data_IF_418210431167
#
_entry.id   IF_418210431167
#
_cell.length_a   1.000
_cell.length_b   1.000
_cell.length_c   1.000
_cell.angle_alpha   90.00
_cell.angle_beta   90.00
_cell.angle_gamma   90.00
#
_symmetry.space_group_name_H-M   'P 1'
#
loop_
_entity.id
_entity.type
_entity.pdbx_description
1 polymer ?
#
# COMPACT_ATOMS: atom_id res chain seq x y z
N UNK A 1 -19.70 11.39 -47.91
CA UNK A 1 -18.98 10.30 -47.17
C UNK A 1 -18.58 10.58 -45.93
N UNK A 2 -18.94 10.46 -44.93
CA UNK A 2 -18.79 11.01 -43.34
C UNK A 2 -17.42 9.91 -42.92
N UNK A 3 -16.47 10.59 -43.09
CA UNK A 3 -15.09 10.20 -42.23
C UNK A 3 -15.53 9.87 -40.63
N UNK A 4 -15.31 8.96 -40.46
CA UNK A 4 -15.36 9.07 -38.71
C UNK A 4 -14.09 9.15 -38.73
N UNK A 5 -14.52 10.23 -37.59
CA UNK A 5 -13.54 10.85 -36.74
C UNK A 5 -12.99 9.77 -35.72
N UNK A 6 -11.55 9.43 -35.85
CA UNK A 6 -11.36 8.28 -34.64
C UNK A 6 -11.64 8.64 -33.11
N UNK A 7 -11.94 8.02 -32.08
CA UNK A 7 -12.33 8.48 -30.91
C UNK A 7 -11.08 8.75 -30.44
N UNK A 8 -11.20 9.87 -29.67
CA UNK A 8 -9.88 10.05 -28.76
C UNK A 8 -10.08 9.51 -27.71
N UNK A 9 -8.95 8.54 -28.05
CA UNK A 9 -8.67 7.90 -26.90
C UNK A 9 -8.40 8.87 -25.28
N UNK A 10 -9.76 9.10 -24.29
CA UNK A 10 -9.70 9.82 -23.43
C UNK A 10 -7.55 8.91 -22.69
N UNK A 11 -6.77 9.77 -22.32
CA UNK A 11 -6.53 9.43 -21.38
C UNK A 11 -6.30 8.56 -20.20
N UNK A 12 -6.31 7.43 -19.67
CA UNK A 12 -5.98 6.54 -18.60
C UNK A 12 -5.63 7.59 -17.52
N UNK A 13 -6.50 7.63 -16.37
CA UNK A 13 -5.82 8.54 -14.95
C UNK A 13 -4.90 7.70 -14.11
N UNK A 14 -3.89 7.84 -14.25
CA UNK A 14 -3.02 7.36 -13.46
C UNK A 14 -3.72 6.88 -11.77
N UNK A 15 -3.11 5.94 -11.53
CA UNK A 15 -3.48 5.79 -9.73
C UNK A 15 -2.05 4.95 -9.14
N UNK A 16 -1.33 5.71 -8.67
CA UNK A 16 -0.23 4.87 -8.01
C UNK A 16 -0.23 4.25 -6.72
N UNK A 17 0.17 2.87 -6.99
CA UNK A 17 0.00 2.49 -5.52
C UNK A 17 1.45 1.71 -5.32
N UNK A 18 1.38 2.15 -4.30
CA UNK A 18 2.87 2.00 -3.28
C UNK A 18 2.71 0.64 -2.27
N UNK A 19 3.37 -0.27 -2.25
CA UNK A 19 3.63 -1.24 -1.18
C UNK A 19 5.21 -0.76 -0.08
N UNK A 20 5.01 -0.57 1.09
CA UNK A 20 6.20 0.04 1.68
C UNK A 20 6.15 -1.56 2.89
N UNK A 21 7.32 -2.15 2.48
CA UNK A 21 7.48 -3.14 3.56
C UNK A 21 8.31 -3.34 4.14
N UNK A 22 8.29 -3.65 5.41
CA UNK A 22 9.37 -3.94 6.59
C UNK A 22 10.43 -5.21 5.68
N UNK A 23 11.24 -5.02 5.97
CA UNK A 23 11.97 -6.52 5.95
C UNK A 23 13.55 -5.89 6.76
N UNK A 24 13.37 -5.94 8.26
CA UNK A 24 14.37 -5.57 9.28
C UNK A 24 14.09 -7.07 9.91
N UNK A 25 15.14 -7.55 10.69
CA UNK A 25 15.38 -8.81 11.27
C UNK A 25 14.75 -9.32 11.79
N UNK A 26 13.50 -8.69 12.43
CA UNK A 26 12.25 -9.22 13.40
C UNK A 26 11.28 -9.72 12.17
N UNK A 27 11.44 -9.70 11.02
CA UNK A 27 10.44 -10.12 10.01
C UNK A 27 10.79 -11.79 9.04
N UNK A 28 12.48 -12.56 9.90
CA UNK A 28 12.26 -13.54 9.61
C UNK A 28 12.26 -14.17 10.58
N UNK A 29 11.13 -13.84 11.62
CA UNK A 29 10.73 -14.94 12.96
C UNK A 29 9.80 -15.42 12.41
N UNK A 30 9.15 -16.38 12.77
CA UNK A 30 8.15 -16.94 11.85
C UNK A 30 7.74 -16.94 11.06
N UNK A 31 8.57 -16.71 9.49
CA UNK A 31 7.92 -17.00 8.44
C UNK A 31 7.10 -15.85 8.07
N UNK A 32 7.67 -14.45 8.90
CA UNK A 32 6.15 -13.30 8.31
C UNK A 32 6.64 -12.77 6.89
N UNK A 33 7.96 -12.59 6.62
CA UNK A 33 8.51 -12.27 5.37
C UNK A 33 8.24 -12.78 4.13
N UNK A 34 8.00 -14.55 4.55
CA UNK A 34 7.68 -15.39 3.20
C UNK A 34 6.23 -15.26 3.31
N UNK A 35 5.40 -15.03 4.43
CA UNK A 35 3.81 -14.50 4.08
C UNK A 35 3.71 -13.65 3.46
N UNK A 36 4.38 -12.48 3.59
CA UNK A 36 4.78 -11.44 3.52
C UNK A 36 4.31 -11.36 1.71
N UNK A 37 5.64 -12.04 1.43
CA UNK A 37 5.81 -12.58 -0.31
C UNK A 37 4.69 -13.38 -0.72
N UNK A 38 3.63 -14.45 -0.33
CA UNK A 38 2.53 -15.01 -0.88
C UNK A 38 1.32 -14.09 -0.74
N UNK A 39 1.32 -13.11 0.07
CA UNK A 39 0.23 -12.70 0.54
C UNK A 39 0.17 -11.63 -0.70
N UNK A 40 1.38 -10.68 -1.33
CA UNK A 40 1.67 -9.88 -2.27
C UNK A 40 0.78 -10.83 -3.43
N UNK A 41 1.13 -11.53 -3.86
CA UNK A 41 1.67 -13.00 -4.83
C UNK A 41 0.12 -13.25 -5.28
N UNK A 42 -0.59 -13.50 -3.77
CA UNK A 42 -2.31 -13.68 -4.40
C UNK A 42 -3.11 -12.58 -3.92
N UNK A 43 -2.93 -11.26 -3.90
CA UNK A 43 -3.62 -10.26 -3.98
C UNK A 43 -3.36 -9.74 -5.51
N UNK A 44 -2.50 -9.67 -6.19
CA UNK A 44 -2.36 -9.55 -7.80
C UNK A 44 -3.47 -9.73 -8.52
N UNK A 45 -3.98 -11.35 -8.47
CA UNK A 45 -4.87 -10.84 -9.30
C UNK A 45 -6.68 -10.61 -9.20
N UNK A 46 -6.56 -10.29 -7.86
CA UNK A 46 -7.67 -9.68 -7.15
C UNK A 46 -7.88 -7.94 -7.19
N UNK A 47 -6.58 -7.64 -7.49
CA UNK A 47 -6.48 -6.03 -7.59
C UNK A 47 -6.43 -5.87 -9.30
N UNK A 48 -6.04 -6.76 -10.26
CA UNK A 48 -6.50 -6.76 -11.28
C UNK A 48 -8.11 -7.08 -11.72
N UNK A 49 -8.68 -7.51 -11.19
CA UNK A 49 -9.99 -7.51 -10.97
C UNK A 49 -10.85 -6.28 -10.78
N UNK A 50 -10.50 -5.60 -9.69
CA UNK A 50 -10.90 -4.32 -9.32
C UNK A 50 -10.20 -3.20 -10.48
N UNK A 51 -9.13 -3.74 -10.98
CA UNK A 51 -8.55 -2.31 -11.87
C UNK A 51 -9.55 -2.44 -13.41
N UNK A 52 -9.92 -4.11 -13.48
CA UNK A 52 -10.51 -3.92 -14.45
C UNK A 52 -12.28 -3.46 -14.69
N UNK A 53 -12.48 -3.68 -13.43
CA UNK A 53 -14.06 -2.62 -13.46
C UNK A 53 -13.91 -1.50 -13.75
N UNK A 54 -12.64 -0.86 -13.55
CA UNK A 54 -12.28 0.66 -13.79
C UNK A 54 -11.39 1.03 -15.10
N UNK A 55 -12.41 0.89 -15.72
CA UNK A 55 -11.15 0.85 -16.83
C UNK A 55 -10.42 2.48 -17.65
N UNK A 56 -11.13 3.26 -16.81
CA UNK A 56 -10.86 4.54 -17.37
C UNK A 56 -9.41 5.39 -16.38
N UNK A 57 -8.90 3.94 -15.71
CA UNK A 57 -7.81 4.02 -14.38
C UNK A 57 -6.90 3.19 -14.98
N UNK A 58 -5.54 3.92 -14.65
CA UNK A 58 -4.21 2.78 -14.72
C UNK A 58 -3.41 2.88 -14.01
N UNK A 59 -3.62 1.69 -13.42
CA UNK A 59 -3.10 1.36 -11.67
C UNK A 59 -1.51 1.15 -12.02
N UNK A 60 -0.41 1.70 -11.30
CA UNK A 60 0.51 1.58 -12.10
C UNK A 60 1.40 1.58 -10.41
N UNK A 61 2.12 0.27 -10.09
CA UNK A 61 2.55 -0.47 -8.77
C UNK A 61 4.26 0.17 -8.88
N UNK A 62 4.10 0.28 -8.00
CA UNK A 62 5.43 0.03 -6.95
C UNK A 62 5.38 -0.37 -5.90
N UNK A 63 7.24 -0.92 -4.90
CA UNK A 63 7.54 -1.12 -3.67
C UNK A 63 8.69 -0.38 -3.28
N UNK A 64 8.79 -0.05 -1.41
CA UNK A 64 9.59 0.25 -1.11
C UNK A 64 9.75 -0.56 -0.76
N UNK A 65 11.16 -1.34 -0.05
CA UNK A 65 11.45 -1.85 1.13
C UNK A 65 11.91 -1.50 2.14
N UNK A 66 12.05 -1.18 3.48
CA UNK A 66 13.02 -0.89 4.49
C UNK A 66 13.45 -1.46 5.63
N UNK A 67 14.98 -1.79 6.12
CA UNK A 67 15.52 -2.05 6.60
C UNK A 67 16.30 -0.88 7.31
N UNK A 68 17.92 -1.74 7.19
CA UNK A 68 18.85 -0.35 7.18
C UNK A 68 19.05 0.41 6.12
N UNK A 69 18.40 1.15 6.14
CA UNK A 69 17.67 2.41 4.76
C UNK A 69 16.39 1.67 4.13
N UNK A 70 16.17 2.49 3.33
CA UNK A 70 15.10 2.26 2.44
C UNK A 70 15.95 2.57 1.14
N UNK A 71 14.72 1.09 0.07
CA UNK A 71 15.03 1.27 -1.26
C UNK A 71 14.03 0.70 -1.96
N UNK A 72 13.78 1.44 -2.89
CA UNK A 72 12.86 1.05 -4.48
C UNK A 72 13.06 -0.36 -4.72
N UNK A 73 12.12 -1.10 -3.97
CA UNK A 73 12.55 -2.86 -4.70
C UNK A 73 12.03 -3.25 -5.98
N UNK A 74 11.06 -2.07 -6.41
CA UNK A 74 10.71 -1.89 -7.95
C UNK A 74 10.93 -0.37 -8.28
N UNK A 75 11.63 0.02 -8.57
CA UNK A 75 12.27 1.23 -9.08
C UNK A 75 11.21 1.61 -10.01
N UNK A 76 10.57 1.17 -11.33
CA UNK A 76 10.09 1.61 -12.45
C UNK A 76 8.40 1.75 -11.92
N UNK A 77 7.94 2.74 -12.33
CA UNK A 77 6.42 2.69 -12.13
C UNK A 77 5.51 1.32 -13.31
N UNK A 78 5.49 0.51 -12.60
CA UNK A 78 4.85 -0.59 -13.17
C UNK A 78 3.36 -0.73 -13.86
N UNK A 79 2.67 -0.54 -15.09
CA UNK A 79 1.27 -0.89 -14.87
C UNK A 79 1.33 -2.35 -14.28
N UNK A 80 -0.08 -2.55 -13.60
CA UNK A 80 -0.79 -3.55 -13.07
C UNK A 80 -0.32 -4.85 -14.00
N UNK A 81 -0.99 -4.61 -15.35
CA UNK A 81 -1.24 -5.77 -15.57
C UNK A 81 0.15 -6.59 -16.47
N UNK A 82 1.38 -5.61 -16.19
CA UNK A 82 2.66 -6.37 -16.50
C UNK A 82 3.57 -6.06 -15.37
N UNK A 83 3.07 -6.11 -13.97
CA UNK A 83 3.57 -6.03 -12.61
C UNK A 83 3.91 -7.67 -12.33
N UNK A 84 5.30 -7.95 -11.69
CA UNK A 84 5.59 -9.50 -11.09
C UNK A 84 6.32 -9.33 -10.11
N UNK A 85 5.59 -9.80 -9.23
CA UNK A 85 6.49 -9.38 -7.63
C UNK A 85 7.47 -10.08 -8.01
N UNK A 86 8.46 -9.92 -7.24
CA UNK A 86 9.76 -10.69 -7.24
C UNK A 86 10.20 -10.65 -5.52
N UNK A 87 10.28 -11.99 -4.90
CA UNK A 87 10.42 -12.05 -3.38
C UNK A 87 11.53 -11.06 -2.31
N UNK A 88 10.83 -10.77 -1.69
CA UNK A 88 12.07 -9.60 -0.40
C UNK A 88 12.21 -10.69 0.27
N UNK A 89 13.88 -10.92 1.11
CA UNK A 89 14.72 -11.18 2.02
C UNK A 89 14.89 -9.78 3.28
N UNK A 90 14.42 -10.70 4.60
CA UNK A 90 14.57 -9.33 5.54
C UNK A 90 15.92 -9.78 6.15
N UNK A 91 16.39 -8.49 6.89
CA UNK A 91 17.27 -8.36 7.72
C UNK A 91 17.73 -6.82 8.16
N UNK A 92 18.41 -6.08 9.19
CA UNK A 92 18.93 -5.29 9.81
C UNK A 92 18.23 -4.91 10.42
N UNK A 93 17.82 -3.18 10.28
CA UNK A 93 16.79 -2.46 11.50
C UNK A 93 15.95 -1.87 10.75
N UNK A 94 14.85 -0.83 11.13
CA UNK A 94 13.60 -1.12 10.97
C UNK A 94 13.57 0.59 10.65
N UNK A 95 14.61 0.99 9.49
CA UNK A 95 14.43 3.15 8.98
C UNK A 95 13.41 2.71 8.06
N UNK A 96 12.07 3.20 8.86
CA UNK A 96 10.88 3.28 8.46
C UNK A 96 10.77 5.06 8.32
N UNK A 97 10.77 6.25 8.79
CA UNK A 97 11.23 7.21 7.91
C UNK A 97 11.87 7.24 7.22
N UNK A 98 12.91 6.72 6.74
CA UNK A 98 13.99 6.68 5.54
C UNK A 98 12.91 6.06 4.06
N UNK A 99 12.10 5.37 4.55
CA UNK A 99 10.85 4.45 3.67
C UNK A 99 9.82 6.34 3.01
N UNK A 100 9.15 6.67 4.56
CA UNK A 100 8.20 7.95 3.98
C UNK A 100 8.81 8.78 3.05
N UNK A 101 10.43 9.35 3.43
CA UNK A 101 11.00 10.10 2.78
C UNK A 101 11.09 9.96 1.21
N UNK A 102 11.85 8.27 1.00
CA UNK A 102 11.97 8.00 -0.34
C UNK A 102 10.58 8.36 -1.19
N UNK A 103 9.41 7.88 -0.43
CA UNK A 103 8.31 7.75 -1.09
C UNK A 103 7.59 9.75 -1.60
N UNK A 104 8.02 10.34 -0.17
CA UNK A 104 7.74 11.79 -0.42
C UNK A 104 8.20 12.12 -1.55
N UNK A 105 9.61 12.06 -1.42
CA UNK A 105 10.49 12.96 -2.82
C UNK A 105 9.98 12.09 -4.32
N UNK A 106 9.45 11.01 -4.17
CA UNK A 106 8.74 10.45 -5.37
C UNK A 106 7.88 11.03 -5.79
N UNK A 107 6.60 10.98 -4.92
CA UNK A 107 5.48 11.77 -4.91
C UNK A 107 5.52 13.15 -5.11
N UNK A 108 6.40 13.84 -5.05
CA UNK A 108 6.59 15.35 -5.28
C UNK A 108 6.92 15.79 -6.98
N UNK A 109 7.20 14.27 -7.75
CA UNK A 109 7.43 14.33 -8.85
C UNK A 109 6.45 13.89 -10.14
N UNK A 110 5.06 13.72 -9.21
CA UNK A 110 4.33 13.20 -9.86
C UNK A 110 3.10 14.46 -10.41
N UNK A 111 2.89 14.18 -11.82
CA UNK A 111 2.20 15.79 -12.23
C UNK A 111 0.91 14.76 -13.29
N UNK A 112 0.69 16.04 -13.67
CA UNK A 112 -0.60 15.97 -14.44
C UNK A 112 -2.10 14.96 -13.82
N UNK A 113 -3.03 14.53 -14.45
CA UNK A 113 -4.27 14.17 -13.98
C UNK A 113 -4.16 12.55 -12.73
N UNK A 114 -3.57 12.49 -12.25
CA UNK A 114 -3.72 11.70 -10.83
C UNK A 114 -4.78 11.26 -10.53
N UNK A 115 -5.21 10.12 -10.20
CA UNK A 115 -5.90 9.84 -8.87
C UNK A 115 -5.12 9.66 -7.65
N UNK A 116 -5.32 9.90 -6.21
CA UNK A 116 -5.14 10.00 -5.25
C UNK A 116 -4.08 8.31 -4.87
N UNK A 117 -2.71 8.81 -4.59
CA UNK A 117 -2.21 7.48 -4.67
C UNK A 117 -2.57 6.73 -3.65
N UNK A 118 -2.45 5.50 -3.35
CA UNK A 118 -2.52 4.35 -2.62
C UNK A 118 -1.55 3.86 -1.75
N UNK A 119 -1.16 3.89 -0.49
CA UNK A 119 0.18 3.65 0.13
C UNK A 119 -0.40 2.56 1.20
N UNK A 120 0.37 1.71 1.29
CA UNK A 120 0.10 0.40 2.29
C UNK A 120 1.84 -0.01 2.69
N UNK A 121 1.46 0.29 4.27
CA UNK A 121 2.39 0.05 4.98
C UNK A 121 1.87 -1.67 5.91
N UNK A 122 3.42 -2.09 5.86
CA UNK A 122 3.71 -3.20 6.35
C UNK A 122 4.45 -3.61 7.62
N UNK A 123 4.74 -3.76 8.30
CA UNK A 123 5.87 -3.80 9.31
C UNK A 123 5.01 -4.42 11.03
N UNK A 124 6.29 -4.86 11.32
CA UNK A 124 5.90 -5.76 12.67
C UNK A 124 6.78 -5.06 13.82
N UNK A 125 7.12 -4.23 13.36
CA UNK A 125 7.77 -3.56 14.62
C UNK A 125 7.96 -1.88 14.93
N UNK A 126 8.62 -1.38 15.73
CA UNK A 126 9.21 0.01 16.05
C UNK A 126 10.11 0.38 15.49
N UNK A 127 10.12 1.23 14.61
CA UNK A 127 10.88 2.04 13.73
C UNK A 127 12.52 2.44 14.82
N UNK A 128 13.69 2.20 14.05
CA UNK A 128 14.57 2.47 14.60
C UNK A 128 14.78 4.19 14.23
N UNK A 129 14.39 5.08 13.00
CA UNK A 129 14.80 6.31 12.68
C UNK A 129 13.68 7.12 13.27
N UNK A 130 14.18 8.01 12.46
CA UNK A 130 13.11 9.38 12.52
C UNK A 130 11.96 9.90 11.33
N UNK A 131 10.85 8.50 12.20
CA UNK A 131 9.66 8.29 11.64
C UNK A 131 8.46 9.41 11.51
N UNK A 132 8.85 10.54 12.84
CA UNK A 132 8.08 11.56 12.73
C UNK A 132 8.39 12.76 11.60
N UNK A 133 9.49 12.78 11.30
CA UNK A 133 9.98 13.77 10.56
C UNK A 133 9.91 13.11 9.13
N UNK A 134 10.03 11.53 8.74
CA UNK A 134 9.45 10.80 7.41
C UNK A 134 8.62 11.15 7.10
N UNK A 135 7.41 11.05 7.97
CA UNK A 135 6.04 11.21 7.84
C UNK A 135 5.79 12.63 7.55
N UNK A 136 6.14 13.24 8.35
CA UNK A 136 5.67 15.02 8.15
C UNK A 136 6.27 15.18 6.38
N UNK A 137 7.53 14.82 6.37
CA UNK A 137 7.77 14.64 4.68
C UNK A 137 6.67 14.49 3.70
N UNK A 138 6.25 13.05 4.13
CA UNK A 138 5.52 13.08 3.09
C UNK A 138 3.79 13.23 3.22
N UNK A 139 3.81 13.75 4.61
CA UNK A 139 1.96 14.73 3.85
C UNK A 139 2.11 16.31 3.74
N UNK A 140 3.27 16.56 3.37
CA UNK A 140 3.35 18.05 3.37
C UNK A 140 3.55 18.07 1.57
N UNK A 141 4.05 17.03 1.22
CA UNK A 141 3.76 16.51 -0.43
C UNK A 141 1.95 16.36 -0.92
N UNK A 142 1.32 17.43 -1.72
CA UNK A 142 -0.20 17.43 -2.19
C UNK A 142 -0.69 16.17 -2.30
N UNK A 143 0.35 15.11 -3.34
CA UNK A 143 0.05 13.43 -3.42
C UNK A 143 -0.17 12.88 -2.21
N UNK A 144 0.82 13.03 -0.84
CA UNK A 144 1.36 12.25 -0.01
C UNK A 144 -0.13 12.32 1.03
N UNK A 145 -0.25 13.81 1.41
CA UNK A 145 -1.32 14.75 1.96
C UNK A 145 -2.72 13.98 1.67
N UNK A 146 -3.02 13.69 0.20
CA UNK A 146 -4.33 12.97 -0.39
C UNK A 146 -4.32 11.32 -0.16
N UNK A 147 -3.10 11.08 -0.31
CA UNK A 147 -3.04 9.68 -0.80
C UNK A 147 -4.02 8.20 0.82
N UNK A 148 -4.66 7.72 0.24
CA UNK A 148 -4.70 6.75 0.86
C UNK A 148 -4.24 5.77 1.55
N UNK A 149 -4.02 6.06 2.83
CA UNK A 149 -2.98 5.23 3.38
C UNK A 149 -3.79 4.23 4.30
N UNK A 150 -3.26 3.14 4.27
CA UNK A 150 -3.53 2.03 5.33
C UNK A 150 -2.00 0.79 6.04
N UNK A 151 -2.38 0.65 7.18
CA UNK A 151 -1.43 0.09 7.30
C UNK A 151 -1.75 -1.02 8.08
N UNK A 152 -0.80 -2.38 7.80
CA UNK A 152 -0.85 -3.79 8.58
C UNK A 152 0.30 -4.47 9.97
N UNK A 153 -0.83 -4.49 10.35
CA UNK A 153 0.17 -4.90 12.02
C UNK A 153 0.67 -6.02 11.71
N UNK A 154 2.14 -6.73 11.48
CA UNK A 154 2.28 -8.19 11.21
C UNK A 154 2.41 -8.90 12.68
N UNK A 155 2.07 -9.73 13.37
CA UNK A 155 2.34 -10.31 14.61
C UNK A 155 2.08 -9.42 16.07
N UNK A 156 2.20 -9.66 17.10
CA UNK A 156 1.30 -8.93 18.22
C UNK A 156 2.51 -7.89 18.82
N UNK A 157 3.36 -7.90 18.47
CA UNK A 157 4.70 -7.03 18.86
C UNK A 157 4.63 -5.58 18.46
N UNK A 158 3.78 -5.51 17.13
CA UNK A 158 3.63 -3.97 16.27
C UNK A 158 3.27 -2.93 16.75
N UNK A 159 3.95 -2.14 16.37
CA UNK A 159 3.50 -0.31 16.92
C UNK A 159 2.76 0.30 16.45
N UNK A 160 1.68 -0.33 17.38
CA UNK A 160 0.36 0.21 16.53
C UNK A 160 -0.22 1.44 16.40
N UNK A 161 0.32 2.72 17.66
CA UNK A 161 0.47 3.74 18.00
C UNK A 161 1.17 4.69 16.58
N UNK A 162 2.38 3.91 16.53
CA UNK A 162 3.29 4.58 14.62
C UNK A 162 2.43 3.98 13.73
N UNK A 163 1.62 3.00 13.93
CA UNK A 163 1.00 2.50 12.66
C UNK A 163 -0.34 3.01 12.22
N UNK A 164 -0.65 3.89 13.28
CA UNK A 164 -2.24 4.47 13.13
C UNK A 164 -1.87 5.54 12.77
N UNK A 165 -0.38 6.48 13.33
CA UNK A 165 -0.47 7.91 12.85
C UNK A 165 -0.35 7.76 11.20
N UNK A 166 0.50 6.72 10.55
CA UNK A 166 0.21 6.62 9.20
C UNK A 166 -0.97 6.57 8.47
N UNK A 167 -2.25 6.09 8.93
CA UNK A 167 -3.28 6.19 8.55
C UNK A 167 -3.94 7.42 8.10
N UNK A 168 -4.56 7.11 7.23
CA UNK A 168 -5.32 8.02 6.75
C UNK A 168 -6.94 8.28 7.09
N UNK A 169 -7.31 7.57 8.14
CA UNK A 169 -8.25 6.76 8.08
C UNK A 169 -8.28 6.84 10.09
N UNK A 170 -8.41 7.84 10.91
CA UNK A 170 -8.23 8.04 12.34
C UNK A 170 -9.08 6.61 13.18
N UNK A 171 -10.53 6.85 12.30
CA UNK A 171 -11.54 5.73 13.08
C UNK A 171 -11.41 4.54 12.77
N UNK A 172 -10.37 3.94 12.06
CA UNK A 172 -9.86 2.78 11.87
C UNK A 172 -8.63 2.41 12.40
N UNK A 173 -8.41 1.33 13.00
CA UNK A 173 -7.16 0.65 13.46
C UNK A 173 -6.31 0.15 12.55
N UNK A 174 -5.11 0.28 12.87
CA UNK A 174 -4.17 -0.77 11.90
C UNK A 174 -4.65 -2.36 12.02
N UNK A 175 -4.52 -2.85 10.51
CA UNK A 175 -5.18 -3.93 10.28
C UNK A 175 -4.47 -4.88 10.78
N UNK A 176 -4.34 -5.83 11.45
CA UNK A 176 -3.90 -7.07 12.30
C UNK A 176 -3.84 -8.02 11.54
N UNK A 177 -2.17 -8.77 11.70
CA UNK A 177 -2.55 -10.03 11.53
C UNK A 177 -1.62 -11.06 12.65
N UNK A 178 -1.93 -11.91 13.33
CA UNK A 178 -1.33 -12.58 14.23
C UNK A 178 -0.84 -14.09 13.69
N UNK A 179 -1.24 -14.36 11.97
CA UNK A 179 -0.96 -15.40 11.46
C UNK A 179 -0.63 -15.81 10.05
N UNK A 180 -0.17 -16.08 9.08
CA UNK A 180 0.06 -15.96 8.07
C UNK A 180 -1.37 -15.66 7.09
N UNK A 181 -2.66 -16.60 7.25
CA UNK A 181 -3.60 -16.60 6.41
C UNK A 181 -4.26 -15.24 6.91
N UNK A 182 -4.23 -14.82 7.89
CA UNK A 182 -5.19 -13.60 8.47
C UNK A 182 -4.09 -12.28 7.71
N UNK A 183 -2.88 -12.23 7.68
CA UNK A 183 -1.89 -11.86 6.96
C UNK A 183 -2.24 -11.89 5.79
N UNK A 184 -2.50 -12.57 4.81
CA UNK A 184 -2.66 -12.87 3.27
C UNK A 184 -4.47 -11.79 3.35
N UNK A 185 -5.30 -12.21 3.99
CA UNK A 185 -6.37 -11.32 4.14
C UNK A 185 -6.38 -10.06 4.08
N UNK A 186 -5.78 -9.26 5.38
CA UNK A 186 -5.46 -8.07 5.55
C UNK A 186 -5.09 -6.99 4.53
N UNK A 187 -3.87 -8.02 3.77
CA UNK A 187 -3.28 -6.99 2.60
C UNK A 187 -4.03 -7.58 1.40
N UNK A 188 -4.35 -8.50 1.32
CA UNK A 188 -5.63 -8.67 -0.01
C UNK A 188 -6.58 -7.01 0.09
N UNK A 189 -7.36 -7.17 1.63
CA UNK A 189 -8.32 -6.10 1.59
C UNK A 189 -7.99 -5.04 1.72
N UNK A 190 -6.87 -4.63 2.52
CA UNK A 190 -6.13 -2.76 2.14
C UNK A 190 -5.81 -2.72 0.68
N UNK A 191 -5.14 -3.69 0.10
CA UNK A 191 -4.83 -3.59 -1.27
C UNK A 191 -6.13 -3.65 -2.49
N UNK A 192 -7.11 -4.08 -2.44
CA UNK A 192 -8.26 -3.71 -3.19
C UNK A 192 -9.14 -2.75 -3.13
N UNK A 193 -9.70 -2.76 -1.52
CA UNK A 193 -10.69 -1.80 -0.66
C UNK A 193 -9.87 -0.12 -1.16
N UNK A 194 -8.66 -0.10 -0.74
CA UNK A 194 -7.96 1.41 -1.04
C UNK A 194 -8.15 1.73 -2.40
N UNK A 195 -7.49 0.13 -3.32
CA UNK A 195 -7.35 0.51 -4.74
C UNK A 195 -9.21 1.06 -5.45
N UNK A 196 -10.03 0.10 -4.88
CA UNK A 196 -11.35 0.65 -5.76
C UNK A 196 -11.84 2.05 -5.26
N UNK A 197 -11.40 2.58 -3.89
CA UNK A 197 -11.98 3.58 -3.35
C UNK A 197 -10.99 4.67 -3.72
N UNK A 198 -9.84 4.62 -3.87
CA UNK A 198 -9.26 5.88 -4.98
C UNK A 198 -9.84 6.09 -6.56
N UNK A 199 -10.11 4.32 -6.74
CA UNK A 199 -10.66 5.29 -8.34
C UNK A 199 -11.74 5.39 -8.56
N UNK A 200 -12.88 5.41 -7.66
CA UNK A 200 -13.87 5.69 -7.21
C UNK A 200 -14.61 7.55 -7.19
N UNK A 201 -13.49 7.90 -6.71
CA UNK A 201 -13.04 9.29 -6.62
C UNK A 201 -12.69 10.15 -8.14
N UNK A 202 -12.45 9.33 -9.40
CA UNK A 202 -12.60 9.97 -10.24
C UNK A 202 -13.92 10.43 -10.79
N UNK A 203 -15.33 10.14 -10.62
CA UNK A 203 -17.02 10.38 -10.56
C UNK A 203 -17.06 11.55 -9.84
N UNK A 204 -16.77 12.00 -8.36
CA UNK A 204 -16.63 13.24 -8.05
C UNK A 204 -16.22 14.46 -7.68
N UNK A 205 -16.76 15.48 -8.65
CA UNK A 205 -15.33 16.38 -8.32
C UNK A 205 -15.58 17.76 -7.91
N UNK A 206 -16.37 17.59 -6.84
CA UNK A 206 -17.18 18.35 -5.90
C UNK A 206 -16.38 18.76 -4.23
N UNK A 207 -15.52 17.81 -3.52
CA UNK A 207 -15.40 17.32 -2.43
C UNK A 207 -14.41 16.72 -2.14
N UNK A 208 -12.63 16.50 -1.74
CA UNK A 208 -11.79 15.91 -1.40
C UNK A 208 -12.11 15.17 -0.50
N UNK A 209 -13.17 14.70 -0.12
CA UNK A 209 -13.16 13.85 1.50
C UNK A 209 -12.96 12.27 0.72
N UNK A 210 -11.78 11.65 1.75
CA UNK A 210 -11.32 10.04 1.81
C UNK A 210 -12.63 9.67 1.48
N UNK A 211 -12.82 8.50 0.78
CA UNK A 211 -13.69 7.61 0.24
C UNK A 211 -13.94 6.84 1.08
N UNK A 212 -15.07 6.70 1.73
CA UNK A 212 -15.34 5.29 2.59
C UNK A 212 -14.61 4.41 1.68
N UNK A 213 -14.14 3.48 3.27
CA UNK A 213 -13.54 2.12 2.64
C UNK A 213 -14.87 1.14 3.39
N UNK A 214 -14.85 -0.35 2.76
CA UNK A 214 -15.40 -1.15 2.83
C UNK A 214 -15.31 -1.85 4.35
N UNK A 215 -15.96 -2.33 4.97
CA UNK A 215 -15.44 -2.81 6.90
C UNK A 215 -14.67 -3.56 6.59
N UNK A 216 -13.21 -4.02 7.41
CA UNK A 216 -12.11 -4.88 7.00
C UNK A 216 -12.75 -6.12 7.36
N UNK A 217 -12.46 -7.36 7.25
CA UNK A 217 -12.75 -8.44 7.42
C UNK A 217 -12.56 -8.39 9.10
N UNK A 218 -13.35 -9.07 9.96
CA UNK A 218 -12.81 -9.18 11.04
C UNK A 218 -12.17 -10.12 11.56
N UNK A 219 -11.48 -10.12 12.69
CA UNK A 219 -9.87 -11.04 12.96
C UNK A 219 -10.73 -12.21 13.40
N UNK A 220 -10.27 -13.79 12.33
CA UNK A 220 -10.75 -14.21 13.00
C UNK A 220 -10.75 -14.80 14.72
N UNK A 221 -11.48 -15.25 15.33
CA UNK A 221 -11.14 -15.41 16.80
C UNK A 221 -11.03 -16.84 17.35
N UNK A 222 -10.88 -17.81 16.04
CA UNK A 222 -10.82 -18.94 16.63
C UNK A 222 -9.44 -19.59 16.25
N UNK A 223 -8.32 -18.60 15.65
CA UNK A 223 -7.02 -19.08 15.38
C UNK A 223 -6.17 -17.59 15.73
N UNK A 224 -5.68 -17.64 17.23
CA UNK A 224 -5.10 -17.43 18.40
C UNK A 224 -3.62 -18.07 17.98
N UNK A 225 -3.34 -18.75 16.68
CA UNK A 225 -2.55 -19.96 16.78
C UNK A 225 -1.08 -18.76 16.32
N UNK A 226 -0.24 -19.17 17.05
CA UNK A 226 1.12 -18.93 17.04
C UNK A 226 1.51 -18.94 15.24
N UNK A 227 2.41 -18.02 14.87
CA UNK A 227 3.33 -18.18 13.33
C UNK A 227 3.99 -19.43 13.54
N UNK A 228 3.14 -20.53 13.01
CA UNK A 228 3.81 -21.82 12.79
C UNK A 228 3.44 -21.82 11.49
N UNK A 229 5.11 -22.32 10.69
CA UNK A 229 5.25 -23.07 9.34
C UNK A 229 5.52 -24.29 9.93
#
# INVERSE_FOLDING_TARGET
MNIPQPAVALARRQLHFIWLIDCSGSMTVNGKIQAVNSAINETLPEMLKVAAANPEVQVMVRAVTFASGAQWHVSQSTPLEDFRWQPVSASGVTDMGRAFRLVADYLGTVSGRNLPPVLVLMSDGAATDDVSGGLQALLNEPWGKKAVRLSVAIGDDADLDMLQKFMSYPEMPPLRAGNPEQLVQQIKWASTAALGASSKLSHNSGNPQMPPLPMPPPPDPGNAGSWVF
#
